data_IF_757329177536
#
_entry.id   IF_757329177536
#
_cell.length_a   1.000
_cell.length_b   1.000
_cell.length_c   1.000
_cell.angle_alpha   90.00
_cell.angle_beta   90.00
_cell.angle_gamma   90.00
#
_symmetry.space_group_name_H-M   'P 1'
#
loop_
_entity.id
_entity.type
_entity.pdbx_description
1 polymer ?
#
# COMPACT_ATOMS: atom_id res chain seq x y z
N UNK A 1 7.97 -19.24 -4.45
CA UNK A 1 7.19 -18.61 -3.45
C UNK A 1 6.86 -17.06 -4.24
N UNK A 2 5.65 -16.63 -4.32
CA UNK A 2 4.96 -15.28 -4.34
C UNK A 2 5.87 -14.46 -3.95
N UNK A 3 6.09 -13.24 -4.28
CA UNK A 3 6.44 -11.73 -3.46
C UNK A 3 5.79 -10.58 -4.12
N UNK A 4 4.98 -9.85 -3.38
CA UNK A 4 4.78 -8.49 -3.26
C UNK A 4 5.12 -7.30 -3.08
N UNK A 5 5.77 -6.68 -3.73
CA UNK A 5 6.80 -5.04 -2.92
C UNK A 5 6.69 -4.28 -3.60
N UNK A 6 6.99 -3.14 -3.13
CA UNK A 6 7.24 -2.03 -4.32
C UNK A 6 7.58 -1.30 -3.08
N UNK A 7 7.94 0.29 -3.60
CA UNK A 7 8.56 1.50 -2.88
C UNK A 7 7.28 2.50 -2.71
N UNK A 8 7.04 3.35 -2.02
CA UNK A 8 6.07 4.01 -1.77
C UNK A 8 7.32 5.31 -0.77
N UNK A 9 6.95 6.74 -1.50
CA UNK A 9 7.23 8.26 -0.66
C UNK A 9 6.10 8.55 -0.17
N UNK A 10 6.28 8.72 1.36
CA UNK A 10 4.61 9.21 1.96
C UNK A 10 5.28 10.42 2.47
N UNK A 11 4.28 11.47 2.59
CA UNK A 11 4.64 12.84 3.23
C UNK A 11 3.40 12.94 4.39
N UNK A 12 3.59 12.46 5.54
CA UNK A 12 2.94 12.49 6.66
C UNK A 12 1.89 13.51 7.37
N UNK A 13 0.39 13.46 7.52
CA UNK A 13 -0.12 14.22 8.40
C UNK A 13 0.30 13.81 9.49
N UNK A 14 0.71 13.12 10.12
CA UNK A 14 0.76 12.10 11.12
C UNK A 14 1.76 11.02 11.26
N UNK A 15 1.94 10.68 12.78
CA UNK A 15 2.66 9.44 12.51
C UNK A 15 2.16 7.98 12.66
N UNK A 16 1.17 7.88 12.27
CA UNK A 16 0.46 6.63 12.13
C UNK A 16 1.54 5.40 11.56
N UNK A 17 1.61 5.64 10.31
CA UNK A 17 2.14 4.34 9.15
C UNK A 17 3.94 4.23 9.93
N UNK A 18 4.16 5.62 10.67
CA UNK A 18 5.76 5.41 11.37
C UNK A 18 5.15 4.46 12.08
N UNK A 19 4.59 4.95 13.58
CA UNK A 19 3.67 4.07 14.72
C UNK A 19 4.27 2.20 14.03
N UNK A 20 3.12 1.94 13.33
CA UNK A 20 3.14 0.80 12.54
C UNK A 20 4.47 0.24 11.73
N UNK A 21 5.50 0.75 10.89
CA UNK A 21 6.49 0.26 11.11
C UNK A 21 7.51 0.21 12.17
N UNK A 22 7.29 0.82 13.30
CA UNK A 22 7.85 0.17 14.62
C UNK A 22 7.64 -0.63 15.38
N UNK A 23 5.71 -0.34 15.60
CA UNK A 23 5.68 -1.99 16.23
C UNK A 23 5.54 -3.12 15.33
N UNK A 24 5.75 -2.99 13.86
CA UNK A 24 5.70 -4.23 12.99
C UNK A 24 4.14 -4.80 12.94
N UNK A 25 3.56 -3.86 12.93
CA UNK A 25 1.97 -3.65 12.58
C UNK A 25 1.32 -3.54 10.78
N UNK A 26 0.57 -4.84 10.58
CA UNK A 26 0.83 -4.75 9.17
C UNK A 26 -1.19 -3.39 8.81
N UNK A 27 -0.75 -2.97 7.19
CA UNK A 27 -1.32 -2.09 6.92
C UNK A 27 -1.87 -3.10 5.50
N UNK A 28 -3.32 -2.06 5.47
CA UNK A 28 -3.32 -2.36 3.82
C UNK A 28 -2.87 -1.04 2.80
N UNK A 29 -2.40 -1.49 1.58
CA UNK A 29 -2.16 -0.48 0.46
C UNK A 29 -3.22 -0.25 -0.58
N UNK A 30 -3.95 0.24 -0.73
CA UNK A 30 -4.97 0.39 -1.80
C UNK A 30 -4.35 1.35 -3.19
N UNK A 31 -4.22 0.73 -4.41
CA UNK A 31 -4.11 0.90 -5.61
C UNK A 31 -5.11 1.73 -6.17
N UNK A 32 -5.46 2.56 -6.42
CA UNK A 32 -6.79 2.87 -7.34
C UNK A 32 -6.40 3.88 -8.52
N UNK A 33 -6.97 3.09 -9.84
CA UNK A 33 -6.96 3.54 -11.24
C UNK A 33 -8.13 4.41 -11.37
N UNK A 34 -8.81 5.51 -12.00
CA UNK A 34 -9.89 5.71 -12.48
C UNK A 34 -9.67 6.00 -13.48
N UNK A 35 -10.79 5.82 -14.84
CA UNK A 35 -10.71 6.37 -16.32
C UNK A 35 -12.13 6.20 -16.77
N UNK A 36 -12.64 7.67 -16.53
CA UNK A 36 -14.00 8.36 -16.64
C UNK A 36 -14.96 7.12 -15.56
N UNK A 37 -16.48 7.12 -16.01
CA UNK A 37 -17.47 6.65 -15.36
C UNK A 37 -17.64 4.73 -15.58
N UNK A 38 -17.04 4.51 -16.46
CA UNK A 38 -17.01 2.86 -16.69
C UNK A 38 -15.59 2.40 -16.62
N UNK A 39 -14.46 2.72 -16.22
CA UNK A 39 -13.39 1.33 -15.87
C UNK A 39 -12.79 2.64 -15.09
N UNK A 40 -12.45 0.89 -13.96
CA UNK A 40 -11.24 1.44 -13.05
C UNK A 40 -10.68 0.40 -12.52
N UNK A 41 -9.34 0.17 -12.05
CA UNK A 41 -8.62 -0.84 -11.40
C UNK A 41 -8.48 -0.38 -10.47
N UNK A 42 -8.41 -1.60 -9.17
CA UNK A 42 -7.87 -0.99 -7.96
C UNK A 42 -7.01 -2.38 -7.44
N UNK A 43 -5.99 -2.20 -7.16
CA UNK A 43 -4.98 -3.64 -6.63
C UNK A 43 -5.19 -3.12 -4.93
N UNK A 44 -5.71 -4.07 -3.88
CA UNK A 44 -5.36 -3.72 -2.69
C UNK A 44 -4.35 -5.09 -2.10
N UNK A 45 -3.20 -4.72 -1.52
CA UNK A 45 -2.30 -5.69 -0.54
C UNK A 45 -3.20 -5.41 0.52
N UNK A 46 -3.17 -6.91 1.44
CA UNK A 46 -4.24 -7.11 2.28
C UNK A 46 -3.06 -6.69 3.81
N UNK A 47 -2.25 -7.07 3.78
CA UNK A 47 -1.24 -7.01 4.84
C UNK A 47 0.67 -6.92 4.31
N UNK A 48 0.71 -5.61 4.60
CA UNK A 48 1.79 -4.70 4.06
C UNK A 48 2.29 -4.79 5.30
N UNK A 49 3.46 -4.99 5.28
CA UNK A 49 4.87 -4.28 6.19
C UNK A 49 6.03 -3.54 5.74
N UNK A 50 5.68 -2.37 6.53
CA UNK A 50 6.87 -1.36 6.18
C UNK A 50 7.83 -1.44 7.63
N UNK A 51 8.88 -0.78 6.77
CA UNK A 51 10.26 -1.29 7.12
C UNK A 51 10.44 0.26 7.96
N UNK A 52 11.46 -0.06 9.20
CA UNK A 52 12.00 1.03 10.27
C UNK A 52 12.07 2.47 8.86
N UNK A 53 11.35 3.48 9.03
CA UNK A 53 11.94 4.55 8.04
C UNK A 53 13.35 4.71 8.46
N UNK A 54 14.54 5.35 7.35
CA UNK A 54 15.64 5.72 7.61
C UNK A 54 15.68 7.40 7.88
N UNK A 55 15.90 7.95 8.66
CA UNK A 55 16.24 8.87 8.62
C UNK A 55 15.38 10.25 8.06
N UNK A 56 14.62 10.30 8.38
CA UNK A 56 13.65 11.44 8.50
C UNK A 56 14.67 13.26 7.92
N UNK A 57 14.09 13.45 6.99
CA UNK A 57 14.20 14.78 6.35
C UNK A 57 13.07 15.48 6.92
N UNK A 58 13.77 16.54 8.46
CA UNK A 58 12.51 17.28 8.41
C UNK A 58 12.55 18.40 7.52
N UNK A 59 10.90 18.88 6.99
CA UNK A 59 11.05 20.02 6.14
C UNK A 59 9.64 21.04 7.01
N UNK A 60 9.81 21.95 7.06
CA UNK A 60 8.82 23.22 7.14
C UNK A 60 6.76 22.26 7.20
N UNK A 61 7.37 21.60 6.31
CA UNK A 61 6.09 21.22 5.63
C UNK A 61 5.21 20.02 6.03
N UNK A 62 6.14 19.53 6.84
CA UNK A 62 5.86 17.83 7.59
C UNK A 62 6.84 16.60 6.93
N UNK A 63 6.73 15.65 7.84
CA UNK A 63 7.59 14.48 7.39
C UNK A 63 7.33 13.66 6.40
N UNK A 64 8.69 13.47 5.51
CA UNK A 64 8.52 12.40 4.15
C UNK A 64 9.36 11.62 4.63
N UNK A 65 8.86 10.38 4.39
CA UNK A 65 9.54 8.90 4.58
C UNK A 65 9.35 7.97 3.12
N UNK A 66 10.31 7.30 2.76
CA UNK A 66 10.39 6.17 1.80
C UNK A 66 10.38 4.85 2.44
N UNK A 67 9.41 4.30 1.94
CA UNK A 67 9.28 2.83 1.95
C UNK A 67 9.08 1.47 1.33
N UNK A 68 10.40 0.90 1.64
CA UNK A 68 10.37 -0.28 0.57
C UNK A 68 9.71 -1.28 1.25
N UNK A 69 8.09 -1.82 1.11
CA UNK A 69 7.26 -2.29 1.80
C UNK A 69 7.13 -3.83 0.95
N UNK A 70 6.62 -5.00 1.54
CA UNK A 70 6.45 -6.19 1.53
C UNK A 70 5.31 -6.76 2.28
N UNK A 71 4.49 -7.40 1.32
CA UNK A 71 3.42 -7.95 1.57
C UNK A 71 3.50 -9.43 1.82
N UNK A 72 2.43 -9.99 2.62
CA UNK A 72 2.25 -11.39 3.15
C UNK A 72 1.00 -11.72 2.93
N UNK A 73 0.46 -12.98 2.87
CA UNK A 73 -0.82 -13.52 3.11
C UNK A 73 -1.78 -13.41 4.34
N UNK A 74 -2.57 -12.34 4.21
CA UNK A 74 -3.59 -12.01 5.44
C UNK A 74 -4.38 -13.03 5.70
N UNK A 75 -4.59 -12.63 7.04
CA UNK A 75 -5.35 -14.20 7.64
C UNK A 75 -6.65 -13.72 7.04
N UNK A 76 -7.38 -12.32 6.77
CA UNK A 76 -8.96 -12.04 6.61
C UNK A 76 -8.77 -10.98 5.77
N UNK A 77 -8.83 -10.61 4.04
CA UNK A 77 -9.13 -11.79 3.63
C UNK A 77 -7.82 -13.06 3.48
N UNK A 78 -8.20 -14.20 3.33
CA UNK A 78 -7.23 -15.29 3.40
C UNK A 78 -5.96 -15.46 1.92
N UNK A 79 -5.64 -14.22 1.41
CA UNK A 79 -5.04 -13.85 0.40
C UNK A 79 -4.03 -12.97 0.36
N UNK A 80 -3.06 -12.76 -0.03
CA UNK A 80 -2.21 -11.85 -0.26
C UNK A 80 -2.19 -10.10 -0.98
N UNK A 81 -3.15 -10.14 -2.01
CA UNK A 81 -3.84 -9.29 -3.02
C UNK A 81 -4.98 -9.93 -3.29
N UNK A 82 -5.69 -8.33 -3.93
CA UNK A 82 -7.53 -8.57 -4.88
C UNK A 82 -6.86 -7.79 -5.83
N UNK A 83 -7.27 -8.06 -7.02
CA UNK A 83 -7.14 -6.98 -8.17
C UNK A 83 -8.77 -7.12 -8.84
N UNK A 84 -9.06 -5.96 -8.55
CA UNK A 84 -10.36 -5.22 -9.50
C UNK A 84 -10.46 -4.59 -10.62
N UNK A 85 -11.13 -5.47 -11.92
CA UNK A 85 -10.81 -4.70 -12.97
C UNK A 85 -12.19 -4.49 -13.34
N UNK A 86 -12.97 -3.01 -13.96
CA UNK A 86 -14.11 -2.69 -14.18
C UNK A 86 -13.59 -2.32 -15.27
N UNK A 87 -14.28 -2.64 -16.51
CA UNK A 87 -14.56 -2.70 -17.63
C UNK A 87 -15.47 -3.11 -18.76
N UNK A 88 -15.60 -2.79 -19.78
CA UNK A 88 -16.49 -2.98 -20.41
C UNK A 88 -16.60 -4.05 -21.76
N UNK A 89 -15.45 -5.11 -20.66
CA UNK A 89 -15.25 -6.07 -21.73
C UNK A 89 -16.00 -7.14 -21.57
N UNK A 90 -16.38 -8.12 -22.38
CA UNK A 90 -17.73 -9.15 -22.08
C UNK A 90 -17.13 -10.45 -21.59
N UNK A 91 -15.78 -10.53 -21.36
CA UNK A 91 -15.30 -11.92 -20.82
C UNK A 91 -13.80 -11.91 -20.81
N UNK A 92 -13.12 -12.63 -20.29
CA UNK A 92 -12.06 -12.90 -20.15
C UNK A 92 -11.33 -14.27 -20.54
#
# INVERSE_FOLDING_TARGET
MAALTGKIEVRFADSTLVTKAIDGTPCELEFAWSLGANASFTFTAHAVYLPRPRIEIPGPQGIQASFDWQAAKATSPARMCTATLVNTVTGY
#
